data_IF_674777831643
#
_entry.id   IF_674777831643
#
_cell.length_a   1.000
_cell.length_b   1.000
_cell.length_c   1.000
_cell.angle_alpha   90.00
_cell.angle_beta   90.00
_cell.angle_gamma   90.00
#
_symmetry.space_group_name_H-M   'P 1'
#
loop_
_entity.id
_entity.type
_entity.pdbx_description
1 polymer ?
#
# COMPACT_ATOMS: atom_id res chain seq x y z
N UNK A 1 -53.68 10.85 -23.30
CA UNK A 1 -53.35 10.33 -22.20
C UNK A 1 -52.20 9.34 -22.01
N UNK A 2 -51.88 8.67 -23.44
CA UNK A 2 -49.78 8.33 -23.58
C UNK A 2 -48.92 8.89 -22.89
N UNK A 3 -48.98 10.18 -24.06
CA UNK A 3 -47.63 11.04 -24.06
C UNK A 3 -47.30 11.31 -22.91
N UNK A 4 -48.30 11.72 -21.51
CA UNK A 4 -48.05 12.22 -20.63
C UNK A 4 -47.50 11.23 -19.43
N UNK A 5 -47.89 9.88 -19.81
CA UNK A 5 -46.99 8.86 -19.55
C UNK A 5 -45.80 8.54 -19.39
N UNK A 6 -45.83 8.94 -20.50
CA UNK A 6 -44.06 8.80 -21.39
C UNK A 6 -43.40 10.07 -20.82
N UNK A 7 -43.53 10.90 -20.54
CA UNK A 7 -43.23 11.65 -20.57
C UNK A 7 -42.61 11.71 -18.66
N UNK A 8 -44.15 11.38 -18.13
CA UNK A 8 -43.59 11.26 -16.51
C UNK A 8 -42.49 9.62 -15.95
N UNK A 9 -42.39 9.35 -17.21
CA UNK A 9 -41.78 7.71 -16.77
C UNK A 9 -40.07 8.37 -17.50
N UNK A 10 -40.19 9.85 -18.10
CA UNK A 10 -38.73 9.38 -18.68
C UNK A 10 -37.92 10.98 -17.42
N UNK A 11 -38.89 11.30 -16.93
CA UNK A 11 -38.39 12.50 -15.45
C UNK A 11 -37.80 11.37 -14.32
N UNK A 12 -38.88 10.63 -14.10
CA UNK A 12 -38.58 9.23 -13.14
C UNK A 12 -37.07 8.99 -13.46
N UNK A 13 -36.45 8.34 -14.58
CA UNK A 13 -35.36 7.39 -15.12
C UNK A 13 -34.17 8.59 -15.21
N UNK A 14 -33.94 9.80 -15.07
CA UNK A 14 -33.08 11.05 -14.87
C UNK A 14 -32.42 11.68 -13.59
N UNK A 15 -33.33 10.79 -12.75
CA UNK A 15 -32.56 10.81 -11.34
C UNK A 15 -31.55 9.84 -10.58
N UNK A 16 -31.39 9.65 -11.42
CA UNK A 16 -29.90 8.32 -11.08
C UNK A 16 -28.86 9.18 -10.08
N UNK A 17 -29.00 10.11 -8.84
CA UNK A 17 -27.85 10.36 -8.16
C UNK A 17 -27.59 9.35 -8.05
N UNK A 18 -25.69 9.25 -8.40
CA UNK A 18 -24.66 8.30 -8.08
C UNK A 18 -24.02 9.47 -6.32
N UNK A 19 -25.10 8.72 -5.62
CA UNK A 19 -24.22 8.70 -4.23
C UNK A 19 -22.95 7.97 -4.25
N UNK A 20 -22.13 8.62 -4.33
CA UNK A 20 -20.85 8.11 -3.92
C UNK A 20 -20.46 7.82 -2.57
N UNK A 21 -21.37 6.45 -1.63
CA UNK A 21 -20.73 6.33 -0.87
C UNK A 21 -19.91 5.50 -0.65
N UNK A 22 -19.29 5.90 -0.13
CA UNK A 22 -17.58 4.74 0.49
C UNK A 22 -18.01 4.17 1.49
N UNK A 23 -17.40 2.52 1.75
CA UNK A 23 -17.11 1.99 3.27
C UNK A 23 -16.22 2.12 3.76
N UNK A 24 -16.40 2.40 5.16
CA UNK A 24 -15.56 2.37 6.40
C UNK A 24 -14.29 2.05 5.67
N UNK A 25 -14.33 0.63 5.15
CA UNK A 25 -12.67 0.46 5.32
C UNK A 25 -12.30 0.43 4.10
N UNK A 26 -12.88 1.29 2.92
CA UNK A 26 -12.10 1.65 1.66
C UNK A 26 -11.48 3.11 2.20
N UNK A 27 -11.35 3.82 3.44
CA UNK A 27 -11.48 5.03 3.40
C UNK A 27 -10.64 5.22 4.62
N UNK A 28 -10.80 4.20 5.11
CA UNK A 28 -10.00 4.30 6.81
C UNK A 28 -9.16 2.56 7.18
N UNK A 29 -8.25 2.50 8.05
CA UNK A 29 -7.64 1.37 8.71
C UNK A 29 -7.42 1.63 9.73
N UNK A 30 -7.91 0.18 10.50
CA UNK A 30 -7.92 -0.38 11.85
C UNK A 30 -6.73 0.01 12.43
N UNK A 31 -6.17 0.87 14.08
CA UNK A 31 -5.04 1.07 14.45
C UNK A 31 -4.23 -0.32 15.11
N UNK A 32 -3.01 -0.40 15.02
CA UNK A 32 -2.67 -1.59 15.29
C UNK A 32 -2.73 -2.64 14.16
N UNK A 33 -3.68 -2.44 12.90
CA UNK A 33 -3.36 -3.75 11.79
C UNK A 33 -2.60 -3.08 11.37
N UNK A 34 -1.52 -3.65 10.96
CA UNK A 34 -0.27 -2.60 9.82
C UNK A 34 0.45 -4.48 9.33
N UNK A 35 0.92 -4.33 8.69
CA UNK A 35 2.24 -5.02 8.22
C UNK A 35 3.24 -4.35 8.66
N UNK A 36 4.18 -5.77 8.95
CA UNK A 36 5.65 -5.48 9.75
C UNK A 36 6.31 -6.13 9.19
N UNK A 37 7.75 -5.58 9.10
CA UNK A 37 9.01 -5.51 8.04
C UNK A 37 9.70 -5.95 8.72
N UNK A 38 10.00 -6.84 7.99
CA UNK A 38 11.22 -7.92 8.84
C UNK A 38 12.35 -7.94 7.74
N UNK A 39 13.31 -8.25 8.12
CA UNK A 39 15.05 -8.41 7.76
C UNK A 39 16.12 -9.40 8.60
N UNK A 40 16.71 -10.17 7.43
CA UNK A 40 17.85 -11.24 8.04
C UNK A 40 19.17 -11.08 7.27
N UNK A 41 19.95 -11.55 7.78
CA UNK A 41 21.32 -11.70 6.78
C UNK A 41 21.42 -12.87 6.78
N UNK A 42 21.63 -13.82 5.38
CA UNK A 42 22.31 -14.93 5.15
C UNK A 42 23.14 -15.05 4.02
N UNK A 43 23.21 -16.49 3.64
CA UNK A 43 23.74 -17.47 2.74
C UNK A 43 23.08 -18.46 1.70
N UNK A 44 23.60 -17.56 0.71
CA UNK A 44 22.98 -18.09 -0.94
C UNK A 44 24.33 -19.38 -1.26
N UNK A 45 23.95 -20.23 -1.09
CA UNK A 45 24.41 -21.67 -2.12
C UNK A 45 24.33 -21.91 -3.24
N UNK A 46 25.10 -23.26 -3.74
CA UNK A 46 24.77 -23.19 -5.02
C UNK A 46 24.68 -22.65 -6.29
N UNK A 47 25.63 -21.61 -6.17
CA UNK A 47 25.47 -20.20 -7.81
C UNK A 47 26.60 -20.99 -8.31
N UNK A 48 26.12 -21.20 -9.64
CA UNK A 48 27.26 -21.67 -10.60
C UNK A 48 28.83 -20.68 -10.76
N UNK A 49 29.50 -20.52 -9.83
CA UNK A 49 30.19 -19.90 -10.03
C UNK A 49 30.20 -18.16 -10.17
N UNK A 50 28.73 -17.89 -9.93
CA UNK A 50 28.49 -16.28 -9.66
C UNK A 50 28.88 -15.82 -8.62
N UNK A 51 29.13 -16.58 -7.37
CA UNK A 51 28.99 -16.10 -6.37
C UNK A 51 30.25 -15.26 -5.52
N UNK A 52 30.33 -14.39 -5.05
CA UNK A 52 31.25 -13.74 -3.91
C UNK A 52 32.91 -14.02 -2.97
N UNK A 53 33.93 -13.43 -2.93
CA UNK A 53 34.52 -13.92 -2.38
C UNK A 53 35.14 -12.88 -0.92
N UNK A 54 34.24 -12.08 -1.05
CA UNK A 54 34.72 -10.85 0.54
C UNK A 54 34.32 -11.44 1.52
N UNK A 55 35.61 -11.14 2.11
CA UNK A 55 35.67 -10.96 3.76
C UNK A 55 34.78 -11.86 4.48
N UNK A 56 33.70 -10.68 4.38
CA UNK A 56 32.58 -11.10 5.17
C UNK A 56 31.88 -12.05 4.98
N UNK A 57 31.64 -12.74 3.68
CA UNK A 57 31.34 -13.89 3.25
C UNK A 57 31.41 -14.99 3.65
N UNK A 58 33.12 -14.75 3.44
CA UNK A 58 34.19 -15.83 4.22
C UNK A 58 33.95 -16.07 5.29
N UNK A 59 33.49 -15.39 5.98
CA UNK A 59 33.81 -15.41 7.74
C UNK A 59 31.95 -15.82 7.82
N UNK A 60 31.11 -15.00 7.41
CA UNK A 60 29.79 -15.86 7.45
C UNK A 60 29.44 -17.18 6.99
N UNK A 61 30.29 -17.67 6.52
CA UNK A 61 30.73 -19.07 5.54
C UNK A 61 31.20 -20.31 7.04
N UNK A 62 32.31 -19.27 7.09
CA UNK A 62 33.34 -20.05 8.45
C UNK A 62 32.21 -20.42 9.82
N UNK A 63 31.47 -19.57 9.93
CA UNK A 63 30.54 -19.32 10.88
C UNK A 63 29.09 -20.70 10.95
N UNK A 64 29.01 -20.78 10.07
CA UNK A 64 28.23 -21.64 9.23
C UNK A 64 28.90 -23.29 9.54
N UNK A 65 29.91 -23.50 9.02
CA UNK A 65 30.92 -24.62 9.07
C UNK A 65 30.74 -24.96 10.62
N UNK A 66 31.22 -24.39 10.75
CA UNK A 66 31.68 -24.67 12.55
C UNK A 66 30.27 -25.03 13.39
N UNK A 67 29.06 -23.86 12.98
CA UNK A 67 27.75 -24.77 13.54
C UNK A 67 27.09 -26.11 13.03
N UNK A 68 27.62 -26.30 12.15
CA UNK A 68 28.07 -27.65 11.39
C UNK A 68 29.09 -28.86 11.70
N UNK A 69 29.76 -28.10 13.01
CA UNK A 69 30.54 -29.08 13.70
C UNK A 69 31.91 -29.06 13.28
N UNK A 70 32.12 -28.29 12.03
CA UNK A 70 33.16 -28.37 10.62
C UNK A 70 34.33 -27.09 11.31
N UNK A 71 35.54 -27.23 11.87
CA UNK A 71 36.09 -26.53 12.07
C UNK A 71 37.29 -26.11 10.90
N UNK A 72 37.33 -25.44 10.14
CA UNK A 72 38.63 -25.09 9.09
C UNK A 72 39.60 -23.74 9.98
N UNK A 73 40.88 -24.65 9.83
CA UNK A 73 41.94 -24.08 10.50
C UNK A 73 42.21 -22.56 9.88
N UNK A 74 42.41 -21.47 10.53
CA UNK A 74 42.25 -19.60 10.40
C UNK A 74 43.20 -19.36 9.34
N UNK A 75 44.43 -20.20 8.91
CA UNK A 75 44.97 -19.70 7.94
C UNK A 75 44.59 -20.24 6.39
N UNK A 76 43.64 -21.29 6.25
CA UNK A 76 42.97 -21.33 5.32
C UNK A 76 41.64 -20.20 5.01
N UNK A 77 41.93 -19.58 3.69
CA UNK A 77 40.69 -18.79 3.01
C UNK A 77 40.01 -19.83 2.39
N UNK A 78 38.48 -20.19 2.58
CA UNK A 78 37.73 -21.28 1.63
C UNK A 78 37.65 -20.06 0.49
N UNK A 79 37.96 -20.84 -0.50
CA UNK A 79 38.13 -20.30 -1.86
C UNK A 79 36.81 -20.33 -2.94
N UNK A 80 35.59 -19.71 -2.21
CA UNK A 80 33.93 -19.88 -2.52
C UNK A 80 33.46 -19.28 -3.86
N UNK A 81 33.14 -19.62 -5.02
CA UNK A 81 32.67 -18.73 -5.90
C UNK A 81 31.11 -19.35 -6.09
N UNK A 82 30.64 -20.14 -5.39
CA UNK A 82 29.30 -20.18 -5.07
C UNK A 82 28.46 -20.06 -4.09
N UNK A 83 28.76 -19.40 -3.13
CA UNK A 83 28.15 -18.71 -2.08
C UNK A 83 27.71 -17.00 -2.27
N UNK A 84 26.71 -16.94 -1.98
CA UNK A 84 26.91 -14.99 -1.58
C UNK A 84 26.36 -14.60 -0.17
N UNK A 85 26.80 -13.52 0.01
CA UNK A 85 26.06 -13.16 1.28
C UNK A 85 24.64 -12.06 0.90
N UNK A 86 23.80 -12.28 1.46
CA UNK A 86 22.44 -11.51 1.21
C UNK A 86 21.56 -11.13 2.57
N UNK A 87 20.59 -9.96 1.79
CA UNK A 87 19.97 -9.35 2.13
C UNK A 87 18.64 -10.10 2.20
N UNK A 88 17.82 -10.30 3.53
CA UNK A 88 16.65 -11.23 3.25
C UNK A 88 15.44 -10.11 3.76
N UNK A 89 14.34 -10.24 3.15
CA UNK A 89 13.53 -8.87 3.11
C UNK A 89 12.14 -9.65 3.26
N UNK A 90 11.16 -9.46 4.37
CA UNK A 90 9.97 -10.03 4.17
C UNK A 90 8.60 -8.85 4.83
N UNK A 91 7.60 -9.30 4.46
CA UNK A 91 6.57 -8.66 4.84
C UNK A 91 6.10 -9.55 5.61
N UNK A 92 5.76 -9.02 7.12
CA UNK A 92 4.84 -10.17 7.64
C UNK A 92 3.32 -9.33 7.54
N UNK A 93 2.62 -9.89 7.60
CA UNK A 93 1.03 -9.17 7.31
C UNK A 93 0.43 -9.12 9.14
N UNK A 94 -0.60 -8.62 9.31
CA UNK A 94 -1.36 -8.48 10.84
C UNK A 94 -1.82 -9.25 10.70
N UNK A 95 -1.98 -10.36 12.15
CA UNK A 95 -2.88 -11.92 12.45
C UNK A 95 -2.00 -12.75 11.78
N UNK A 96 -1.21 -12.82 11.51
CA UNK A 96 -0.23 -14.06 10.94
C UNK A 96 -0.13 -15.07 12.19
N UNK A 97 -0.01 -16.29 11.95
CA UNK A 97 0.07 -17.14 13.28
C UNK A 97 1.20 -18.08 13.56
N UNK A 98 1.99 -18.42 14.23
CA UNK A 98 3.03 -18.94 14.18
C UNK A 98 2.56 -20.57 13.12
N UNK A 99 3.73 -20.79 12.05
CA UNK A 99 3.77 -22.02 11.12
C UNK A 99 3.22 -21.89 10.10
N UNK A 100 2.48 -20.60 10.04
CA UNK A 100 2.31 -19.90 8.22
C UNK A 100 3.16 -19.80 7.79
N UNK A 101 2.92 -19.25 6.07
CA UNK A 101 4.36 -18.84 5.19
C UNK A 101 4.05 -17.57 5.17
N UNK A 102 5.34 -17.07 4.57
CA UNK A 102 5.17 -15.63 3.73
C UNK A 102 6.40 -15.68 2.97
N UNK A 103 6.00 -14.39 1.55
CA UNK A 103 7.28 -14.55 0.48
C UNK A 103 8.16 -13.95 1.46
N UNK A 104 9.54 -13.83 0.68
CA UNK A 104 10.82 -13.27 0.70
C UNK A 104 10.98 -12.82 -0.45
N UNK A 105 11.86 -11.98 -0.10
CA UNK A 105 12.62 -10.94 -1.32
C UNK A 105 14.32 -11.19 -0.67
N UNK A 106 15.29 -11.93 -1.83
CA UNK A 106 16.47 -12.17 -0.99
C UNK A 106 17.27 -11.17 -2.37
N UNK A 107 18.55 -10.33 -1.76
CA UNK A 107 18.89 -9.15 -2.40
C UNK A 107 20.46 -9.78 -1.83
N UNK A 108 21.49 -9.65 -3.15
CA UNK A 108 22.70 -9.84 -2.87
C UNK A 108 23.19 -8.31 -2.29
N UNK A 109 24.29 -9.00 -0.90
CA UNK A 109 25.13 -7.64 -0.12
C UNK A 109 26.31 -7.15 -0.78
N UNK A 110 26.56 -7.86 -1.68
CA UNK A 110 28.32 -7.72 -2.08
C UNK A 110 28.04 -8.07 -3.77
N UNK A 111 29.61 -8.38 -4.22
CA UNK A 111 29.60 -8.71 -5.72
C UNK A 111 29.25 -9.37 -6.33
N UNK A 112 28.49 -10.55 -5.86
CA UNK A 112 27.56 -11.61 -6.85
C UNK A 112 27.23 -11.25 -8.12
N UNK A 113 27.59 -11.94 -8.72
CA UNK A 113 26.95 -11.57 -10.52
C UNK A 113 25.69 -11.93 -11.04
N UNK A 114 25.24 -13.22 -9.57
CA UNK A 114 23.68 -13.70 -10.12
C UNK A 114 23.33 -14.63 -8.84
N UNK A 115 21.95 -14.37 -8.27
CA UNK A 115 21.70 -15.62 -7.11
C UNK A 115 21.04 -16.63 -8.09
N UNK A 116 20.77 -16.90 -9.27
CA UNK A 116 20.66 -17.43 -10.04
C UNK A 116 20.91 -19.33 -9.80
N UNK A 117 19.72 -20.22 -9.76
CA UNK A 117 20.13 -21.52 -9.24
C UNK A 117 20.49 -21.72 -7.49
N UNK A 118 20.80 -20.83 -7.14
CA UNK A 118 20.84 -20.77 -5.47
C UNK A 118 19.55 -21.21 -4.67
N UNK A 119 20.15 -21.35 -3.42
CA UNK A 119 18.97 -21.80 -2.18
C UNK A 119 19.17 -20.96 -1.40
N UNK A 120 18.93 -20.23 -0.60
CA UNK A 120 19.00 -19.44 0.83
C UNK A 120 19.06 -20.37 1.91
N UNK A 121 20.29 -20.77 2.51
CA UNK A 121 20.37 -21.55 3.88
C UNK A 121 19.59 -20.67 5.00
N UNK A 122 19.03 -21.22 5.62
CA UNK A 122 18.05 -21.11 7.18
C UNK A 122 18.63 -19.66 7.88
N UNK A 123 17.91 -18.82 7.85
CA UNK A 123 18.02 -16.93 8.21
C UNK A 123 16.67 -16.75 9.15
N UNK A 124 17.54 -16.33 9.73
CA UNK A 124 16.64 -15.36 11.24
C UNK A 124 16.42 -14.55 10.67
N UNK A 125 14.80 -14.18 9.95
CA UNK A 125 14.11 -12.87 9.93
C UNK A 125 13.71 -11.87 11.30
N UNK A 126 14.72 -10.78 11.67
CA UNK A 126 14.40 -10.12 12.45
C UNK A 126 13.21 -8.65 12.44
N UNK A 127 11.99 -8.55 13.24
CA UNK A 127 11.89 -6.84 13.14
C UNK A 127 12.42 -5.76 13.87
N UNK A 128 11.78 -4.47 13.91
CA UNK A 128 12.83 -3.50 14.67
C UNK A 128 13.26 -3.54 15.43
N UNK A 129 12.49 -4.43 16.54
CA UNK A 129 12.64 -4.48 17.79
C UNK A 129 14.17 -5.48 18.15
N UNK A 130 14.47 -6.28 17.10
CA UNK A 130 15.45 -7.29 17.29
C UNK A 130 14.89 -8.65 17.57
N UNK A 131 13.93 -8.67 17.67
CA UNK A 131 13.36 -10.10 17.76
C UNK A 131 13.02 -10.89 16.49
N UNK A 132 13.19 -12.31 17.20
CA UNK A 132 13.20 -13.18 15.55
C UNK A 132 11.72 -13.40 15.85
N UNK A 133 11.09 -13.10 14.32
CA UNK A 133 9.80 -13.90 13.74
C UNK A 133 9.45 -14.49 13.21
N UNK A 134 10.54 -14.43 12.37
CA UNK A 134 10.16 -15.93 10.87
C UNK A 134 11.55 -16.63 10.60
N UNK A 135 11.91 -17.40 9.96
CA UNK A 135 13.01 -18.11 9.50
C UNK A 135 12.40 -18.31 8.01
N UNK A 136 13.93 -18.03 7.28
CA UNK A 136 13.44 -17.72 5.98
C UNK A 136 14.49 -19.22 5.49
N UNK A 137 14.16 -19.52 4.31
CA UNK A 137 15.13 -20.67 3.69
C UNK A 137 14.40 -21.22 2.43
N UNK A 138 15.12 -21.72 1.29
CA UNK A 138 14.26 -21.94 -0.10
C UNK A 138 15.09 -21.71 -1.53
N UNK A 139 14.50 -22.37 -2.52
CA UNK A 139 15.37 -22.11 -3.50
C UNK A 139 14.61 -20.59 -3.93
N UNK A 140 16.01 -19.90 -4.67
CA UNK A 140 15.45 -18.68 -5.30
C UNK A 140 15.14 -18.91 -6.86
N UNK A 141 13.85 -17.77 -6.82
CA UNK A 141 13.29 -17.42 -8.18
C UNK A 141 14.19 -16.32 -8.82
N UNK A 142 15.03 -16.38 -9.58
CA UNK A 142 15.77 -14.88 -10.01
C UNK A 142 15.09 -14.76 -11.50
N UNK A 143 14.36 -13.79 -11.47
CA UNK A 143 14.14 -13.32 -13.15
C UNK A 143 15.52 -12.60 -13.81
N UNK A 144 15.25 -12.51 -14.93
CA UNK A 144 16.35 -11.87 -16.10
C UNK A 144 17.53 -12.47 -16.68
N UNK A 145 18.41 -12.27 -17.24
CA UNK A 145 19.35 -13.10 -18.05
C UNK A 145 20.65 -11.83 -18.50
N UNK A 146 21.83 -12.70 -17.89
CA UNK A 146 22.76 -12.06 -17.46
C UNK A 146 23.47 -12.73 -18.24
N UNK A 147 23.96 -12.04 -19.26
CA UNK A 147 24.88 -12.95 -20.27
C UNK A 147 26.80 -11.95 -20.57
N UNK A 148 27.68 -12.33 -20.05
CA UNK A 148 28.91 -11.55 -20.68
C UNK A 148 29.80 -12.70 -21.16
N UNK A 149 29.82 -11.92 -22.30
CA UNK A 149 30.85 -12.16 -23.45
C UNK A 149 32.49 -12.49 -22.73
N UNK A 150 33.82 -12.85 -24.08
CA UNK A 150 34.69 -13.54 -23.46
C UNK A 150 35.67 -12.10 -23.64
N UNK A 151 34.76 -11.11 -24.40
CA UNK A 151 35.11 -9.73 -25.07
C UNK A 151 35.17 -8.71 -24.12
N UNK A 152 34.61 -8.92 -23.18
CA UNK A 152 34.14 -7.60 -21.82
C UNK A 152 32.76 -7.91 -21.87
N UNK A 153 32.26 -7.75 -22.99
CA UNK A 153 30.84 -7.12 -22.84
C UNK A 153 29.98 -7.65 -22.38
N UNK A 154 29.11 -7.03 -21.62
CA UNK A 154 28.08 -7.54 -20.44
C UNK A 154 26.43 -6.95 -20.97
N UNK A 155 25.70 -7.83 -21.15
CA UNK A 155 24.23 -7.68 -21.27
C UNK A 155 23.72 -8.36 -20.21
N UNK A 156 22.86 -7.42 -19.24
CA UNK A 156 22.06 -7.78 -18.33
C UNK A 156 20.55 -7.08 -18.58
N UNK A 157 19.84 -8.62 -19.15
CA UNK A 157 18.51 -7.93 -18.85
C UNK A 157 17.51 -8.39 -17.71
N UNK A 158 17.32 -7.31 -16.54
CA UNK A 158 16.50 -7.29 -15.29
C UNK A 158 17.70 -7.66 -14.16
N UNK A 159 17.19 -7.73 -13.07
CA UNK A 159 18.76 -7.51 -11.42
C UNK A 159 18.69 -9.39 -11.28
N UNK A 160 20.10 -9.76 -11.64
CA UNK A 160 20.00 -11.17 -11.32
C UNK A 160 20.56 -11.44 -10.41
N UNK A 161 20.85 -10.29 -9.53
CA UNK A 161 21.22 -10.18 -7.96
C UNK A 161 20.13 -10.06 -6.98
N UNK A 162 18.78 -10.25 -7.42
CA UNK A 162 17.99 -9.91 -6.27
C UNK A 162 16.89 -11.58 -7.21
N UNK A 163 16.09 -11.87 -5.98
CA UNK A 163 15.44 -13.20 -6.71
C UNK A 163 14.17 -13.55 -4.76
N UNK A 164 13.39 -14.41 -5.57
CA UNK A 164 11.95 -14.08 -5.00
C UNK A 164 11.83 -15.89 -4.32
N UNK A 165 11.34 -16.18 -3.22
CA UNK A 165 11.22 -17.06 -2.47
C UNK A 165 9.39 -17.35 -2.15
N UNK A 166 8.78 -17.88 -2.91
CA UNK A 166 7.19 -17.71 -2.69
C UNK A 166 7.26 -18.50 -1.09
N UNK A 167 6.98 -18.66 -0.80
CA UNK A 167 6.46 -19.32 0.74
C UNK A 167 7.84 -19.42 1.41
N UNK A 168 8.71 -18.69 1.43
CA UNK A 168 10.11 -19.16 1.73
C UNK A 168 10.44 -18.42 3.43
N UNK A 169 9.65 -18.29 3.67
CA UNK A 169 9.63 -17.84 5.34
C UNK A 169 8.56 -18.51 5.68
N UNK A 170 9.10 -19.30 7.13
CA UNK A 170 7.83 -19.53 8.18
C UNK A 170 7.39 -18.94 9.41
N UNK A 171 6.33 -18.52 10.04
CA UNK A 171 5.99 -17.44 11.10
C UNK A 171 6.14 -18.84 11.91
N UNK A 172 7.51 -17.63 13.23
CA UNK A 172 7.65 -18.77 14.27
C UNK A 172 6.93 -18.12 15.52
N UNK A 173 6.98 -16.29 15.33
CA UNK A 173 6.20 -15.44 16.48
C UNK A 173 5.58 -14.78 16.12
N UNK A 174 4.66 -14.81 16.56
CA UNK A 174 3.02 -13.45 15.91
C UNK A 174 3.58 -12.46 16.55
N UNK A 175 2.89 -11.43 15.95
CA UNK A 175 2.99 -9.77 16.22
C UNK A 175 1.58 -9.46 17.50
N UNK A 176 1.64 -9.36 18.28
CA UNK A 176 0.95 -8.62 19.43
C UNK A 176 0.61 -7.38 18.53
N UNK A 177 -0.41 -7.31 18.18
CA UNK A 177 -1.60 -6.32 17.79
C UNK A 177 -2.09 -5.74 18.99
N UNK A 178 -2.16 -4.00 19.43
CA UNK A 178 -3.46 -3.54 20.51
C UNK A 178 -4.73 -3.87 20.19
N UNK A 179 -5.30 -4.07 18.79
CA UNK A 179 -6.34 -4.36 18.07
C UNK A 179 -7.39 -5.10 19.05
N UNK A 180 -6.68 -6.10 19.77
CA UNK A 180 -7.46 -7.31 21.06
C UNK A 180 -7.57 -6.67 22.23
N UNK A 181 -6.77 -5.40 22.43
CA UNK A 181 -6.61 -4.83 23.64
C UNK A 181 -7.66 -3.65 23.97
N UNK A 182 -8.27 -3.39 24.97
CA UNK A 182 -8.85 -1.74 25.84
C UNK A 182 -10.05 -2.11 24.98
N UNK A 183 -10.72 -0.96 25.39
CA UNK A 183 -12.51 -1.00 25.22
C UNK A 183 -12.85 -0.28 23.94
N UNK A 184 -11.68 0.29 23.21
CA UNK A 184 -11.75 1.08 21.80
C UNK A 184 -11.02 0.23 20.90
N UNK A 185 -11.83 0.70 19.71
CA UNK A 185 -11.04 0.41 18.41
C UNK A 185 -11.18 2.01 17.72
N UNK A 186 -9.76 2.17 17.41
CA UNK A 186 -9.47 3.23 16.61
C UNK A 186 -9.37 3.17 15.16
N UNK A 187 -10.10 4.34 14.22
CA UNK A 187 -10.25 4.17 12.72
C UNK A 187 -8.96 5.56 12.72
N UNK A 188 -8.17 4.80 11.42
CA UNK A 188 -7.38 5.80 11.21
C UNK A 188 -7.66 6.27 9.54
N UNK A 189 -7.93 7.36 9.38
CA UNK A 189 -8.90 7.90 7.81
C UNK A 189 -7.59 8.07 7.03
N UNK A 190 -7.30 7.15 6.02
CA UNK A 190 -6.32 7.55 4.96
C UNK A 190 -5.67 8.54 4.47
N UNK A 191 -6.48 9.51 4.54
CA UNK A 191 -6.83 11.57 4.31
C UNK A 191 -6.98 12.05 5.62
N UNK A 192 -6.16 12.59 6.16
CA UNK A 192 -6.89 13.57 7.10
C UNK A 192 -7.58 14.56 6.63
N UNK A 193 -9.02 14.71 7.25
CA UNK A 193 -9.91 15.63 6.97
C UNK A 193 -10.84 15.65 8.40
N UNK A 194 -11.17 16.77 8.84
CA UNK A 194 -12.06 16.81 10.16
C UNK A 194 -13.49 16.52 9.75
N UNK A 195 -13.56 17.11 8.54
CA UNK A 195 -15.81 16.94 8.01
C UNK A 195 -15.53 15.56 7.77
N UNK A 196 -15.00 14.92 7.35
CA UNK A 196 -15.23 13.31 6.87
C UNK A 196 -14.81 12.81 8.49
N UNK A 197 -14.15 13.12 9.35
CA UNK A 197 -13.83 12.27 10.64
C UNK A 197 -15.64 12.64 11.53
N UNK A 198 -16.15 13.86 11.56
CA UNK A 198 -17.05 14.19 11.93
C UNK A 198 -18.38 12.79 10.91
N UNK A 199 -18.28 13.09 10.08
CA UNK A 199 -19.37 12.36 8.85
C UNK A 199 -19.25 11.09 9.69
N UNK A 200 -17.94 10.38 9.38
CA UNK A 200 -17.60 9.23 10.02
C UNK A 200 -18.01 8.49 11.72
N UNK A 201 -17.68 9.76 12.83
CA UNK A 201 -18.47 9.80 13.93
C UNK A 201 -19.73 9.97 13.95
N UNK A 202 -20.57 10.64 13.00
CA UNK A 202 -21.90 10.63 13.33
C UNK A 202 -22.31 9.43 12.54
N UNK A 203 -22.34 8.74 11.67
CA UNK A 203 -22.48 7.46 10.74
C UNK A 203 -22.46 6.02 12.04
N UNK A 204 -21.25 6.66 12.73
CA UNK A 204 -20.99 4.85 13.59
C UNK A 204 -22.07 5.19 14.78
N UNK A 205 -22.43 6.76 15.57
CA UNK A 205 -23.37 6.73 16.26
C UNK A 205 -24.91 6.74 15.91
N UNK A 206 -25.25 7.09 14.75
CA UNK A 206 -26.56 6.22 14.27
C UNK A 206 -26.57 5.01 13.55
N UNK A 207 -25.84 4.05 14.18
CA UNK A 207 -25.81 2.60 14.14
C UNK A 207 -25.69 2.54 15.39
N UNK A 208 -24.98 2.54 16.43
CA UNK A 208 -24.35 2.25 17.89
C UNK A 208 -25.20 2.61 18.91
N UNK A 209 -25.30 3.68 18.71
CA UNK A 209 -26.24 4.72 19.57
C UNK A 209 -25.01 6.16 19.99
N UNK A 210 -25.61 7.02 20.36
CA UNK A 210 -25.22 8.75 20.58
C UNK A 210 -23.88 8.09 21.84
N UNK A 211 -23.06 8.90 21.43
CA UNK A 211 -21.35 8.52 22.14
C UNK A 211 -20.55 7.49 21.92
N UNK A 212 -21.05 6.26 21.04
CA UNK A 212 -19.88 5.28 20.83
C UNK A 212 -18.60 5.28 20.38
N UNK A 213 -19.16 6.46 19.05
CA UNK A 213 -17.73 6.56 18.23
C UNK A 213 -17.41 8.44 18.78
N UNK A 214 -16.12 8.53 18.62
CA UNK A 214 -15.35 10.11 18.92
C UNK A 214 -14.59 10.61 17.96
N UNK A 215 -14.73 11.14 17.11
CA UNK A 215 -13.70 11.87 16.16
C UNK A 215 -12.48 12.90 17.32
N UNK A 216 -11.49 12.62 17.25
CA UNK A 216 -10.31 12.68 18.03
C UNK A 216 -9.34 13.91 17.54
N UNK A 217 -9.08 13.47 16.26
CA UNK A 217 -8.82 14.53 15.50
C UNK A 217 -9.19 14.41 14.08
N UNK A 218 -8.57 14.91 13.50
CA UNK A 218 -8.42 15.10 11.56
C UNK A 218 -8.38 13.69 11.19
N UNK A 219 -7.43 12.66 11.30
CA UNK A 219 -7.16 11.41 10.95
C UNK A 219 -7.95 10.14 11.97
N UNK A 220 -8.44 10.65 13.16
CA UNK A 220 -8.61 9.38 14.12
C UNK A 220 -10.00 9.76 14.57
N UNK A 221 -10.92 8.29 14.44
CA UNK A 221 -11.76 8.11 14.96
C UNK A 221 -12.03 7.01 16.06
N UNK A 222 -12.34 6.93 17.76
CA UNK A 222 -12.08 6.33 18.78
C UNK A 222 -13.64 5.33 18.52
N UNK A 223 -14.21 4.43 18.80
CA UNK A 223 -14.96 3.82 19.03
C UNK A 223 -15.16 2.62 20.05
N UNK A 224 -16.30 2.76 20.53
CA UNK A 224 -16.21 2.08 21.82
C UNK A 224 -16.46 0.89 21.33
N UNK A 225 -15.63 -0.23 21.91
CA UNK A 225 -15.73 -1.61 21.38
C UNK A 225 -15.85 -3.15 22.33
N UNK A 226 -16.19 -4.05 22.14
CA UNK A 226 -16.71 -5.09 23.21
C UNK A 226 -15.04 -6.12 23.43
N UNK A 227 -15.03 -6.39 24.60
CA UNK A 227 -14.10 -6.44 24.98
C UNK A 227 -13.45 -8.12 24.40
N UNK A 228 -14.36 -9.11 24.43
CA UNK A 228 -14.72 -10.44 23.93
C UNK A 228 -14.09 -10.22 22.40
N UNK A 229 -13.07 -10.92 22.54
CA UNK A 229 -12.17 -11.24 21.02
C UNK A 229 -13.42 -11.45 19.56
N UNK A 230 -14.29 -12.38 19.63
CA UNK A 230 -15.13 -13.12 19.11
C UNK A 230 -15.99 -11.77 18.60
N UNK A 231 -16.35 -11.46 19.61
CA UNK A 231 -17.62 -9.88 19.45
C UNK A 231 -17.04 -8.87 19.14
N UNK A 232 -15.61 -8.48 19.08
CA UNK A 232 -15.53 -7.77 18.85
C UNK A 232 -14.78 -7.75 17.29
N UNK A 233 -14.53 -9.27 16.47
CA UNK A 233 -14.58 -8.85 15.39
C UNK A 233 -15.88 -9.26 14.74
N UNK A 234 -17.11 -9.21 14.89
CA UNK A 234 -18.48 -10.03 14.65
C UNK A 234 -18.71 -8.05 14.93
N UNK A 235 -18.47 -7.43 14.97
CA UNK A 235 -18.49 -5.69 15.54
C UNK A 235 -17.84 -4.88 14.48
N UNK A 236 -16.48 -5.36 14.37
CA UNK A 236 -15.82 -4.93 13.49
C UNK A 236 -16.19 -5.17 11.46
N UNK A 237 -16.08 -6.32 11.74
CA UNK A 237 -16.93 -6.46 10.40
C UNK A 237 -17.94 -5.79 9.83
N UNK A 238 -19.04 -5.17 11.13
CA UNK A 238 -20.79 -4.44 10.41
C UNK A 238 -19.93 -3.33 10.17
N UNK A 239 -18.63 -2.67 11.17
CA UNK A 239 -18.57 -0.96 11.42
C UNK A 239 -17.97 -0.84 9.51
N UNK A 240 -16.67 -1.91 9.64
CA UNK A 240 -16.09 -1.83 8.08
C UNK A 240 -16.78 -1.87 6.88
N UNK A 241 -18.04 -1.94 6.99
CA UNK A 241 -19.41 -2.10 5.78
C UNK A 241 -20.10 -1.25 5.84
N UNK A 242 -19.75 -0.45 6.94
CA UNK A 242 -20.91 0.92 6.85
C UNK A 242 -21.16 1.97 5.49
N UNK A 243 -21.52 2.23 4.94
CA UNK A 243 -21.32 3.17 3.56
C UNK A 243 -21.49 4.34 4.81
N UNK A 244 -20.88 6.06 3.63
CA UNK A 244 -20.72 6.95 4.62
C UNK A 244 -20.24 7.95 3.68
N UNK A 245 -21.01 9.17 3.24
CA UNK A 245 -20.23 10.23 2.02
C UNK A 245 -19.07 10.92 2.58
N UNK A 246 -17.77 10.87 2.35
CA UNK A 246 -16.93 11.93 2.74
C UNK A 246 -16.93 12.92 2.24
N UNK A 247 -15.76 13.95 3.08
CA UNK A 247 -16.05 15.10 2.85
C UNK A 247 -15.44 15.06 1.16
N UNK A 248 -15.93 16.43 0.42
CA UNK A 248 -15.60 16.25 -1.00
C UNK A 248 -13.87 16.65 -0.64
N UNK A 249 -13.07 16.05 -1.80
CA UNK A 249 -11.89 16.04 -1.78
C UNK A 249 -10.98 17.96 -2.23
N UNK A 250 -10.11 18.38 -1.62
CA UNK A 250 -9.65 20.14 -2.42
C UNK A 250 -8.86 19.41 -3.76
N UNK A 251 -9.80 20.93 -4.64
CA UNK A 251 -9.40 20.76 -5.71
C UNK A 251 -7.50 20.60 -6.03
N UNK A 252 -7.59 19.45 -6.61
CA UNK A 252 -5.80 19.32 -7.49
C UNK A 252 -5.59 19.17 -8.71
N UNK A 253 -4.87 19.51 -9.14
CA UNK A 253 -4.12 19.40 -10.09
C UNK A 253 -2.87 18.18 -9.95
N UNK A 254 -2.65 17.37 -10.53
CA UNK A 254 -1.44 16.32 -10.48
C UNK A 254 -0.93 16.67 -12.01
N UNK A 255 0.60 17.31 -11.73
CA UNK A 255 0.95 17.56 -13.43
C UNK A 255 2.02 16.09 -13.38
N UNK A 256 2.19 14.83 -14.18
CA UNK A 256 3.54 14.26 -14.30
C UNK A 256 4.91 14.48 -15.38
N UNK A 257 5.78 15.92 -14.65
CA UNK A 257 6.57 16.64 -15.76
C UNK A 257 7.67 15.49 -16.69
N UNK A 258 7.46 13.81 -16.32
CA UNK A 258 8.50 13.01 -17.19
C UNK A 258 7.52 12.18 -18.01
N UNK A 259 5.92 12.11 -17.77
CA UNK A 259 5.40 11.69 -19.08
C UNK A 259 4.13 12.59 -19.68
N UNK A 260 4.34 13.77 -19.35
CA UNK A 260 3.78 15.23 -19.66
C UNK A 260 2.14 15.08 -19.40
N UNK A 261 1.67 13.95 -18.24
CA UNK A 261 0.40 13.58 -18.12
C UNK A 261 -0.68 14.73 -16.98
N UNK A 262 -1.39 15.10 -17.25
CA UNK A 262 -1.89 15.80 -16.15
C UNK A 262 -3.64 15.58 -16.00
N UNK A 263 -3.69 15.11 -14.60
CA UNK A 263 -4.86 14.96 -13.75
C UNK A 263 -5.43 16.16 -13.09
N UNK A 264 -6.89 16.75 -13.57
CA UNK A 264 -7.49 17.39 -12.82
C UNK A 264 -8.62 17.25 -12.21
N UNK A 265 -8.37 17.13 -10.48
CA UNK A 265 -9.38 16.66 -9.96
C UNK A 265 -10.67 17.48 -10.10
N UNK A 266 -12.04 17.31 -10.43
CA UNK A 266 -13.30 17.21 -10.56
C UNK A 266 -13.69 18.73 -9.86
N UNK A 267 -13.40 19.33 -8.78
CA UNK A 267 -13.48 20.05 -7.71
C UNK A 267 -12.43 21.22 -8.21
N UNK A 268 -11.65 21.16 -9.21
CA UNK A 268 -10.82 22.16 -9.81
C UNK A 268 -11.54 23.09 -10.59
N UNK A 269 -11.91 24.50 -10.00
CA UNK A 269 -12.50 25.89 -11.25
C UNK A 269 -11.83 26.78 -11.55
N UNK A 270 -11.58 27.25 -12.45
CA UNK A 270 -10.93 28.14 -12.98
C UNK A 270 -11.64 29.55 -12.55
N UNK A 271 -11.00 30.78 -12.41
CA UNK A 271 -11.35 32.05 -12.21
C UNK A 271 -11.44 32.80 -13.82
N UNK A 272 -12.05 33.89 -13.95
CA UNK A 272 -11.96 34.45 -15.10
C UNK A 272 -10.33 35.12 -15.09
N UNK A 273 -9.56 34.60 -16.14
CA UNK A 273 -8.48 34.93 -16.27
C UNK A 273 -7.94 35.04 -17.56
N UNK A 274 -6.29 35.93 -18.19
CA UNK A 274 -6.15 36.04 -19.35
C UNK A 274 -4.62 35.94 -19.04
N UNK A 275 -4.50 34.97 -19.97
CA UNK A 275 -2.99 34.33 -19.81
C UNK A 275 -2.08 34.37 -21.23
N UNK A 276 -1.48 35.10 -21.29
CA UNK A 276 -0.66 35.47 -22.21
C UNK A 276 1.32 34.63 -22.24
N UNK A 277 1.55 33.56 -23.25
CA UNK A 277 2.44 33.27 -23.31
C UNK A 277 2.88 32.87 -24.97
N UNK A 278 4.17 33.08 -25.22
CA UNK A 278 4.93 33.62 -26.42
C UNK A 278 3.38 34.32 -27.23
N UNK A 279 3.17 33.75 -28.87
CA UNK A 279 2.02 34.52 -29.39
C UNK A 279 0.24 33.79 -29.31
N UNK A 280 0.41 33.00 -27.84
CA UNK A 280 -0.78 32.26 -27.79
C UNK A 280 -1.60 33.25 -26.64
N UNK A 281 -2.63 34.17 -26.67
CA UNK A 281 -3.77 34.88 -25.69
C UNK A 281 -4.95 33.34 -24.99
N UNK A 282 -4.71 32.79 -24.17
CA UNK A 282 -6.18 31.95 -23.91
C UNK A 282 -6.82 33.36 -22.84
N UNK A 283 -7.88 33.52 -23.30
CA UNK A 283 -8.94 34.50 -22.02
C UNK A 283 -9.85 33.27 -21.62
N UNK A 284 -9.76 33.48 -20.30
CA UNK A 284 -11.24 32.81 -19.46
C UNK A 284 -12.22 33.82 -19.21
N UNK A 285 -13.50 33.88 -19.54
CA UNK A 285 -14.28 34.51 -19.23
C UNK A 285 -15.51 34.03 -18.58
N UNK A 286 -16.44 34.24 -17.64
CA UNK A 286 -17.74 33.94 -17.54
C UNK A 286 -18.82 34.57 -18.62
N UNK A 287 -19.53 33.75 -18.96
CA UNK A 287 -20.66 33.70 -20.07
C UNK A 287 -22.21 33.87 -18.92
N UNK A 288 -22.75 35.02 -18.33
CA UNK A 288 -23.77 34.86 -17.75
C UNK A 288 -25.01 35.21 -19.30
N UNK A 289 -25.56 33.97 -19.14
CA UNK A 289 -26.96 33.89 -19.79
C UNK A 289 -28.14 34.47 -18.95
N UNK A 290 -28.81 35.41 -18.88
CA UNK A 290 -29.57 36.07 -19.13
C UNK A 290 -31.02 35.54 -19.71
N UNK A 291 -32.26 34.77 -19.26
CA UNK A 291 -33.28 34.49 -20.19
C UNK A 291 -34.17 35.62 -19.41
N UNK A 292 -35.04 36.54 -20.37
CA UNK A 292 -35.65 37.34 -20.08
C UNK A 292 -36.97 36.63 -20.20
N UNK A 293 -38.28 36.57 -19.43
CA UNK A 293 -39.30 36.12 -19.81
C UNK A 293 -40.32 36.80 -20.92
N UNK A 294 -40.90 36.39 -21.83
CA UNK A 294 -42.22 37.62 -22.06
C UNK A 294 -42.62 38.59 -21.57
N UNK A 295 -42.51 40.03 -22.07
CA UNK A 295 -42.73 40.98 -21.21
C UNK A 295 -44.43 40.95 -21.43
N UNK A 296 -45.42 39.37 -21.59
CA UNK A 296 -46.29 39.65 -20.98
C UNK A 296 -46.92 38.33 -20.09
N UNK A 297 -45.59 37.71 -19.60
CA UNK A 297 -46.04 36.42 -18.62
C UNK A 297 -45.46 36.46 -17.47
N UNK A 298 -45.85 36.28 -16.47
CA UNK A 298 -45.34 36.19 -15.10
C UNK A 298 -44.42 35.11 -14.70
N UNK A 299 -42.98 35.81 -14.52
CA UNK A 299 -42.32 34.76 -14.56
C UNK A 299 -40.72 35.96 -13.95
N UNK A 300 -40.03 35.16 -12.83
CA UNK A 300 -39.05 36.10 -12.96
C UNK A 300 -37.33 35.62 -14.04
N UNK A 301 -37.05 36.51 -13.92
CA UNK A 301 -35.73 36.75 -14.97
C UNK A 301 -34.80 35.67 -13.99
N UNK A 302 -34.39 34.80 -14.74
CA UNK A 302 -33.36 33.45 -14.37
C UNK A 302 -31.62 33.86 -15.11
N UNK A 303 -30.76 34.32 -14.21
CA UNK A 303 -29.28 33.96 -14.77
C UNK A 303 -28.65 32.69 -14.67
N UNK A 304 -28.66 31.95 -15.67
CA UNK A 304 -28.14 30.77 -15.27
C UNK A 304 -26.19 31.25 -15.80
N UNK A 305 -25.44 30.80 -14.48
CA UNK A 305 -24.03 30.84 -14.80
C UNK A 305 -23.55 29.43 -15.58
N UNK A 306 -22.96 29.66 -16.75
CA UNK A 306 -22.01 28.59 -17.62
C UNK A 306 -20.68 28.46 -17.43
#
# INVERSE_FOLDING_TARGET
MNSIKAFILIILLGWQFSASAERIKDVSMVEGVRANQLVGYGLVVGLPGTGEQNSYTQQSFRGMLNSFGITLPSTQSPKIKNVAAVAVHAELPPFRKPGQTIDITVSSIGSAGSLRGGTLLQTFLKGVDGNVYAIAQGSLIVGGLGAQGLDGSKVVINTPTVGRVPNGATVEREVKSPFMQGDYITFNLNRPDFTTAKRLEATINNLVGPNSAQAIDAASVRVIAPRDASQRVSYLSTLENLEFKPADTSAKIIVNSRTGTIVIGKNVKLQPAAITHGGLTVTIAEQQNVTQPNPLAEGETVVTQQ
#
